data_IF_079267905874
#
_entry.id   IF_079267905874
#
_cell.length_a   1.000
_cell.length_b   1.000
_cell.length_c   1.000
_cell.angle_alpha   90.00
_cell.angle_beta   90.00
_cell.angle_gamma   90.00
#
_symmetry.space_group_name_H-M   'P 1'
#
loop_
_entity.id
_entity.type
_entity.pdbx_description
1 polymer ?
#
# COMPACT_ATOMS: atom_id res chain seq x y z
N UNK A 1 3.32 -35.57 32.20
CA UNK A 1 3.50 -35.75 30.47
C UNK A 1 2.25 -35.59 29.73
N UNK A 2 1.35 -35.80 30.17
CA UNK A 2 -0.38 -35.85 29.43
C UNK A 2 -0.18 -34.06 29.34
N UNK A 3 0.38 -33.40 30.26
CA UNK A 3 -0.17 -31.72 30.54
C UNK A 3 0.90 -31.18 29.37
N UNK A 4 1.83 -31.66 29.69
CA UNK A 4 3.33 -30.88 28.53
C UNK A 4 2.80 -31.17 27.35
N UNK A 5 2.47 -32.18 26.80
CA UNK A 5 2.18 -31.92 25.43
C UNK A 5 1.07 -31.77 24.46
N UNK A 6 0.08 -31.76 25.71
CA UNK A 6 -1.17 -30.71 25.43
C UNK A 6 -0.71 -29.21 25.31
N UNK A 7 0.22 -28.34 25.97
CA UNK A 7 0.94 -27.00 26.19
C UNK A 7 1.77 -26.75 24.89
N UNK A 8 2.95 -28.09 24.38
CA UNK A 8 3.39 -27.41 23.51
C UNK A 8 2.03 -27.96 22.00
N UNK A 9 1.13 -29.37 22.28
CA UNK A 9 0.75 -28.54 21.12
C UNK A 9 -0.57 -27.70 20.62
N UNK A 10 -0.68 -26.87 21.51
CA UNK A 10 -1.71 -25.85 21.62
C UNK A 10 -0.62 -24.51 21.55
N UNK A 11 0.29 -24.28 21.43
CA UNK A 11 1.68 -23.41 20.85
C UNK A 11 2.48 -23.33 19.82
N UNK A 12 2.22 -24.90 19.01
CA UNK A 12 2.13 -25.25 17.74
C UNK A 12 1.09 -24.67 16.79
N UNK A 13 0.20 -25.17 17.38
CA UNK A 13 -1.39 -24.87 16.25
C UNK A 13 -1.29 -22.95 16.61
N UNK A 14 -1.06 -22.34 17.74
CA UNK A 14 -0.99 -20.99 17.20
C UNK A 14 0.17 -20.23 16.47
N UNK A 15 1.25 -20.98 15.61
CA UNK A 15 1.71 -20.66 15.20
C UNK A 15 1.54 -21.07 13.39
N UNK A 16 0.75 -21.62 13.93
CA UNK A 16 -0.35 -21.94 12.27
C UNK A 16 -0.74 -21.34 11.75
N UNK A 17 -1.74 -20.30 12.13
CA UNK A 17 -2.51 -18.74 11.32
C UNK A 17 -2.01 -18.03 10.96
N UNK A 18 -0.40 -17.83 11.01
CA UNK A 18 0.19 -16.50 10.54
C UNK A 18 -0.38 -16.65 9.13
N UNK A 19 -1.09 -15.38 8.92
CA UNK A 19 -1.06 -15.20 7.16
C UNK A 19 0.39 -14.76 6.32
N UNK A 20 0.78 -15.20 5.11
CA UNK A 20 1.83 -14.95 4.62
C UNK A 20 2.07 -13.60 3.32
N UNK A 21 2.52 -13.34 3.44
CA UNK A 21 2.76 -12.48 2.11
C UNK A 21 3.63 -12.82 1.47
N UNK A 22 2.57 -13.41 0.49
CA UNK A 22 3.35 -14.15 -0.68
C UNK A 22 3.98 -13.78 -1.44
N UNK A 23 3.64 -12.37 -2.77
CA UNK A 23 4.00 -12.01 -3.24
C UNK A 23 3.59 -10.38 -3.53
N UNK A 24 4.77 -9.27 -4.38
CA UNK A 24 3.86 -8.18 -4.73
C UNK A 24 4.32 -8.00 -6.13
N UNK A 25 3.39 -7.55 -6.40
CA UNK A 25 3.36 -6.98 -8.06
C UNK A 25 2.80 -5.33 -8.10
N UNK A 26 3.81 -4.42 -9.05
CA UNK A 26 4.01 -3.00 -9.37
C UNK A 26 3.85 -3.36 -10.86
N UNK A 27 3.25 -2.03 -11.43
CA UNK A 27 2.67 -1.69 -12.89
C UNK A 27 2.65 -0.08 -12.87
N UNK A 28 3.71 0.64 -13.72
CA UNK A 28 3.72 2.02 -13.93
C UNK A 28 2.98 2.46 -15.04
N UNK A 29 2.12 3.18 -14.66
CA UNK A 29 1.09 3.38 -16.09
C UNK A 29 1.07 5.37 -15.99
N UNK A 30 2.00 5.68 -16.16
CA UNK A 30 2.49 7.09 -16.66
C UNK A 30 2.55 7.91 -15.08
N UNK A 31 1.47 8.17 -14.59
CA UNK A 31 1.27 9.11 -14.07
C UNK A 31 0.02 8.62 -12.37
N UNK A 32 0.04 7.38 -12.70
CA UNK A 32 -0.30 6.21 -11.98
C UNK A 32 0.53 5.15 -11.87
N UNK A 33 0.40 4.37 -10.58
CA UNK A 33 0.82 2.92 -10.09
C UNK A 33 0.17 2.56 -9.70
N UNK A 34 0.13 0.81 -10.15
CA UNK A 34 -0.37 0.08 -9.49
C UNK A 34 0.74 -1.02 -9.00
N UNK A 35 0.45 -1.11 -7.43
CA UNK A 35 1.30 -2.32 -6.55
C UNK A 35 0.19 -2.95 -5.89
N UNK A 36 0.03 -4.17 -5.73
CA UNK A 36 -0.57 -5.30 -5.61
C UNK A 36 -0.01 -5.79 -4.55
N UNK A 37 -0.43 -6.12 -3.21
CA UNK A 37 0.30 -7.22 -2.02
C UNK A 37 -0.78 -8.55 -2.55
N UNK A 38 -0.21 -9.57 -1.76
CA UNK A 38 -0.55 -11.17 -2.49
C UNK A 38 -0.57 -11.55 -1.54
N UNK A 39 -1.28 -12.63 -0.49
CA UNK A 39 -1.33 -13.17 0.41
C UNK A 39 -2.29 -14.04 0.20
N UNK A 40 -1.57 -15.27 1.22
CA UNK A 40 -2.46 -16.71 0.99
C UNK A 40 -4.11 -16.62 1.73
N UNK A 41 -4.08 -15.62 2.86
CA UNK A 41 -5.39 -15.71 3.33
C UNK A 41 -5.34 -13.67 3.51
N UNK A 42 -6.51 -13.06 3.57
CA UNK A 42 -7.54 -12.02 3.97
C UNK A 42 -6.14 -11.41 5.48
N UNK A 43 -5.10 -10.33 5.41
CA UNK A 43 -4.55 -10.54 6.89
C UNK A 43 -4.95 -9.35 7.35
N UNK A 44 -5.05 -8.79 8.72
CA UNK A 44 -4.90 -8.07 9.52
C UNK A 44 -4.56 -6.94 9.17
N UNK A 45 -5.11 -5.50 8.65
CA UNK A 45 -4.05 -4.56 8.19
C UNK A 45 -4.44 -3.37 8.14
N UNK A 46 -3.66 -2.02 8.41
CA UNK A 46 -4.11 -0.98 8.23
C UNK A 46 -3.27 -0.17 7.18
N UNK A 47 -3.35 1.01 6.92
CA UNK A 47 -2.85 1.87 5.95
C UNK A 47 -2.98 3.16 6.41
N UNK A 48 -1.56 3.61 6.86
CA UNK A 48 -1.18 4.91 6.76
C UNK A 48 -0.72 5.85 5.96
N UNK A 49 -1.38 6.55 5.66
CA UNK A 49 -0.90 7.98 4.42
C UNK A 49 -0.49 9.16 4.96
N UNK A 50 1.26 9.32 4.30
CA UNK A 50 2.49 10.38 4.48
C UNK A 50 2.25 10.68 3.31
N UNK A 51 2.76 12.01 3.67
CA UNK A 51 2.93 12.97 2.87
C UNK A 51 4.01 12.27 1.20
N UNK A 52 5.47 12.17 2.16
CA UNK A 52 5.66 11.26 1.10
C UNK A 52 6.08 9.71 0.95
N UNK A 53 5.11 8.87 1.63
CA UNK A 53 5.39 7.65 1.98
C UNK A 53 3.90 6.95 2.46
N UNK A 54 3.41 5.70 1.75
CA UNK A 54 2.39 5.16 2.12
C UNK A 54 3.27 3.85 3.07
N UNK A 55 2.70 3.95 4.06
CA UNK A 55 2.63 2.68 5.11
C UNK A 55 1.56 1.58 4.97
N UNK A 56 1.99 0.30 5.01
CA UNK A 56 1.05 -0.76 5.31
C UNK A 56 1.26 -1.10 6.37
N UNK A 57 0.47 -1.49 7.14
CA UNK A 57 1.12 -2.39 8.58
C UNK A 57 0.07 -3.80 8.40
N UNK A 58 0.90 -4.75 8.62
CA UNK A 58 0.40 -6.28 8.30
C UNK A 58 0.58 -6.79 9.90
N UNK A 59 -0.68 -7.44 10.50
CA UNK A 59 -0.21 -7.73 11.68
C UNK A 59 -0.52 -9.45 11.70
N UNK A 60 0.18 -10.44 12.37
CA UNK A 60 -0.32 -11.78 12.18
C UNK A 60 0.08 -12.07 11.07
N UNK A 61 1.00 -11.36 10.09
CA UNK A 61 1.74 -11.36 8.56
C UNK A 61 2.79 -11.99 8.79
N UNK A 62 3.70 -12.51 7.56
CA UNK A 62 5.30 -12.95 7.51
C UNK A 62 5.27 -12.99 6.68
N UNK A 63 6.63 -12.83 6.15
CA UNK A 63 7.11 -13.26 4.48
C UNK A 63 7.19 -14.16 4.30
N UNK A 64 6.69 -14.44 3.24
CA UNK A 64 6.91 -15.58 2.27
C UNK A 64 8.69 -15.76 1.70
N UNK A 65 9.35 -17.08 2.08
CA UNK A 65 10.90 -16.58 1.86
C UNK A 65 11.00 -16.50 0.10
N UNK A 66 10.12 -16.85 -0.38
CA UNK A 66 10.24 -16.56 -1.94
C UNK A 66 10.22 -14.72 -2.25
N UNK A 67 9.57 -14.29 -1.77
CA UNK A 67 9.12 -12.64 -1.96
C UNK A 67 10.32 -11.85 -2.25
N UNK A 68 10.87 -11.98 -3.36
CA UNK A 68 11.92 -11.04 -4.24
C UNK A 68 11.70 -9.70 -4.03
N UNK A 69 12.48 -8.74 -3.86
CA UNK A 69 12.74 -7.51 -3.57
C UNK A 69 12.56 -6.86 -4.92
N UNK A 70 11.63 -5.84 -4.75
CA UNK A 70 11.16 -5.25 -6.36
C UNK A 70 11.96 -3.91 -6.42
N UNK A 71 12.61 -3.89 -7.55
CA UNK A 71 13.03 -2.59 -8.32
C UNK A 71 12.23 -1.79 -8.73
N UNK A 72 12.28 -0.62 -8.45
CA UNK A 72 11.62 0.60 -8.78
C UNK A 72 12.31 1.16 -9.98
N UNK A 73 11.78 1.10 -10.90
CA UNK A 73 12.64 1.67 -12.07
C UNK A 73 11.88 2.80 -13.07
N UNK A 74 12.29 4.15 -12.91
CA UNK A 74 12.17 5.05 -13.48
C UNK A 74 10.70 5.67 -13.43
N UNK A 75 9.38 4.94 -12.36
CA UNK A 75 8.10 5.40 -12.20
C UNK A 75 7.94 6.85 -11.59
N UNK A 76 7.08 7.73 -12.11
CA UNK A 76 7.22 8.82 -11.52
C UNK A 76 5.89 9.08 -10.02
N UNK A 77 5.76 7.85 -9.94
CA UNK A 77 4.83 7.97 -8.91
C UNK A 77 5.71 7.42 -7.41
N UNK A 78 6.05 6.09 -7.78
CA UNK A 78 6.57 5.74 -6.81
C UNK A 78 7.87 5.41 -7.08
N UNK A 79 8.77 5.98 -5.74
CA UNK A 79 10.36 5.93 -6.19
C UNK A 79 11.07 4.75 -5.41
N UNK A 80 10.53 4.35 -4.31
CA UNK A 80 10.61 3.08 -3.99
C UNK A 80 9.73 2.07 -3.38
N UNK A 81 10.15 0.38 -3.25
CA UNK A 81 9.17 -0.09 -2.23
C UNK A 81 10.34 -0.74 -1.32
N UNK A 82 10.05 -0.74 0.38
CA UNK A 82 10.40 -1.98 0.89
C UNK A 82 9.68 -2.65 1.62
N UNK A 83 10.43 -3.54 2.58
CA UNK A 83 9.59 -4.21 3.90
C UNK A 83 10.37 -4.21 5.19
N UNK A 84 9.68 -3.74 6.31
CA UNK A 84 10.19 -4.47 7.28
C UNK A 84 9.44 -5.37 8.06
N UNK A 85 10.43 -6.40 8.78
CA UNK A 85 10.05 -8.02 9.05
C UNK A 85 10.10 -7.61 10.73
N UNK A 86 9.13 -8.08 10.94
CA UNK A 86 9.22 -8.84 12.58
C UNK A 86 8.68 -10.21 12.47
N UNK A 87 8.84 -10.84 13.70
CA UNK A 87 8.11 -11.92 13.94
C UNK A 87 6.99 -12.47 13.36
N UNK A 88 6.32 -11.80 13.44
CA UNK A 88 4.57 -11.75 13.39
C UNK A 88 3.83 -10.46 12.28
N UNK A 89 4.81 -9.56 12.39
CA UNK A 89 4.50 -8.56 11.46
C UNK A 89 5.26 -7.67 10.62
N UNK A 90 4.41 -7.49 9.30
CA UNK A 90 5.39 -6.95 8.45
C UNK A 90 4.86 -5.66 7.68
N UNK A 91 5.88 -4.73 7.49
CA UNK A 91 5.57 -3.36 6.99
C UNK A 91 5.43 -3.06 6.18
N UNK A 92 4.81 -2.61 5.19
CA UNK A 92 5.07 -2.55 3.39
C UNK A 92 5.10 -0.88 3.40
N UNK A 93 6.61 -0.26 3.21
CA UNK A 93 6.50 0.78 2.87
C UNK A 93 6.59 0.90 1.20
N UNK A 94 5.99 2.03 1.02
CA UNK A 94 5.89 2.73 -0.75
C UNK A 94 5.97 3.95 -0.56
N UNK A 95 7.47 4.37 -1.10
CA UNK A 95 8.20 5.78 -0.92
C UNK A 95 7.48 6.56 -2.07
N UNK A 96 6.93 7.88 -1.98
CA UNK A 96 5.91 8.58 -2.79
C UNK A 96 6.94 9.68 -3.59
N UNK A 97 6.53 9.50 -5.02
CA UNK A 97 7.22 11.02 -5.41
C UNK A 97 6.70 12.01 -5.19
N UNK A 98 7.45 13.43 -4.42
CA UNK A 98 6.62 14.55 -3.79
C UNK A 98 7.16 15.39 -4.63
N UNK A 99 7.85 15.50 -5.63
CA UNK A 99 8.04 16.68 -6.52
C UNK A 99 7.02 17.77 -7.30
N UNK A 100 5.52 17.23 -6.88
CA UNK A 100 4.99 17.47 -7.57
C UNK A 100 3.95 18.71 -6.17
N UNK A 101 4.52 18.42 -5.13
CA UNK A 101 3.64 18.88 -4.14
C UNK A 101 4.18 20.33 -3.98
N UNK A 102 5.23 20.58 -4.47
CA UNK A 102 5.65 21.93 -4.57
C UNK A 102 5.28 22.41 -5.58
N UNK A 103 4.57 22.27 -6.33
CA UNK A 103 4.30 22.96 -7.89
C UNK A 103 3.00 22.94 -7.61
N UNK A 104 2.41 21.80 -7.02
CA UNK A 104 0.47 21.65 -7.63
C UNK A 104 -0.03 22.01 -5.79
N UNK A 105 0.63 22.04 -4.96
CA UNK A 105 -0.01 21.81 -3.37
C UNK A 105 -0.59 20.72 -3.23
N UNK A 106 -0.80 19.59 -3.99
CA UNK A 106 -1.57 18.62 -4.30
C UNK A 106 -0.89 17.34 -3.73
N UNK A 107 -1.10 16.26 -2.64
CA UNK A 107 -1.02 15.27 -2.24
C UNK A 107 -1.26 14.53 -2.99
N UNK A 108 -0.27 13.47 -3.11
CA UNK A 108 -0.92 11.95 -4.31
C UNK A 108 -2.26 11.62 -3.85
N UNK A 109 -3.00 10.89 -4.74
CA UNK A 109 -4.05 9.79 -3.94
C UNK A 109 -4.02 8.19 -4.58
N UNK A 110 -4.85 7.95 -3.31
CA UNK A 110 -4.88 6.74 -3.28
C UNK A 110 -6.06 5.85 -3.17
N UNK A 111 -6.10 5.03 -4.32
CA UNK A 111 -7.13 3.94 -4.22
C UNK A 111 -7.21 2.84 -4.01
N UNK A 112 -7.48 2.02 -2.56
CA UNK A 112 -7.77 0.60 -2.30
C UNK A 112 -8.71 -0.45 -2.30
N UNK A 113 -8.40 -1.49 -3.28
CA UNK A 113 -9.58 -2.55 -3.57
C UNK A 113 -8.93 -3.25 -3.29
N UNK A 114 -9.91 -4.61 -2.62
CA UNK A 114 -9.72 -5.57 -2.01
C UNK A 114 -10.36 -6.47 -3.19
N UNK A 115 -9.64 -7.87 -3.40
CA UNK A 115 -9.89 -8.76 -4.33
C UNK A 115 -10.02 -10.37 -3.44
N UNK A 116 -11.09 -10.95 -3.07
CA UNK A 116 -11.04 -12.34 -2.91
C UNK A 116 -10.95 -13.38 -3.81
N UNK A 117 -10.38 -13.83 -3.83
CA UNK A 117 -10.36 -15.54 -4.76
C UNK A 117 -9.25 -16.80 -4.16
N UNK A 118 -8.71 -17.40 -4.74
CA UNK A 118 -7.72 -18.55 -4.27
C UNK A 118 -6.90 -18.01 -3.29
N UNK A 119 -6.42 -16.57 -3.49
CA UNK A 119 -5.87 -15.82 -3.03
C UNK A 119 -5.71 -14.81 -2.42
N UNK A 120 -5.90 -14.65 -1.40
CA UNK A 120 -6.19 -12.39 -1.32
C UNK A 120 -5.27 -11.25 -1.64
N UNK A 121 -6.12 -10.60 -2.25
CA UNK A 121 -4.84 -9.26 -2.92
C UNK A 121 -5.80 -8.15 -2.68
N UNK A 122 -4.19 -7.35 -2.00
CA UNK A 122 -5.11 -5.55 -1.80
C UNK A 122 -4.13 -4.95 -2.74
N UNK A 123 -5.04 -3.77 -3.88
CA UNK A 123 -4.58 -3.30 -5.14
C UNK A 123 -4.52 -2.28 -4.49
N UNK A 124 -3.42 -1.00 -4.76
CA UNK A 124 -3.42 0.08 -4.34
C UNK A 124 -3.28 1.01 -5.95
N UNK A 125 -4.44 1.82 -5.68
CA UNK A 125 -3.64 2.62 -7.36
C UNK A 125 -3.68 3.73 -6.75
N UNK A 126 -1.85 4.18 -7.19
CA UNK A 126 -1.52 5.36 -6.59
C UNK A 126 -1.60 6.64 -7.34
N UNK A 127 -1.62 8.04 -7.37
CA UNK A 127 -1.74 8.52 -8.84
C UNK A 127 -1.20 9.77 -7.75
N UNK A 128 -0.44 10.37 -8.97
CA UNK A 128 0.67 11.73 -8.38
C UNK A 128 -0.11 12.80 -8.27
N UNK A 129 -1.46 12.88 -8.58
CA UNK A 129 -2.29 13.82 -8.58
C UNK A 129 -4.04 13.40 -8.61
N UNK A 130 -4.54 14.72 -7.92
CA UNK A 130 -6.25 14.26 -7.55
C UNK A 130 -6.75 14.94 -9.08
N UNK A 131 -5.91 16.58 -9.56
CA UNK A 131 -6.19 16.73 -10.81
C UNK A 131 -5.38 17.25 -11.53
N UNK A 132 -5.48 15.98 -12.99
CA UNK A 132 -4.45 15.66 -14.11
C UNK A 132 -4.69 17.22 -14.91
N UNK A 133 -3.95 18.21 -15.10
CA UNK A 133 -4.36 19.36 -15.90
C UNK A 133 -3.37 18.97 -17.05
N UNK A 134 -2.73 18.22 -17.59
CA UNK A 134 -1.57 18.27 -18.26
C UNK A 134 -2.06 17.12 -19.43
N UNK A 135 -1.57 17.08 -20.48
CA UNK A 135 -2.26 16.40 -21.76
C UNK A 135 -2.06 14.69 -21.56
N UNK A 136 -0.38 14.69 -20.95
CA UNK A 136 0.19 13.72 -20.82
C UNK A 136 -0.62 12.91 -19.46
N UNK A 137 -0.91 13.88 -18.45
CA UNK A 137 -2.06 12.91 -17.20
C UNK A 137 -3.20 12.23 -17.21
N UNK A 138 -3.55 13.63 -18.30
CA UNK A 138 -5.29 13.24 -18.82
C UNK A 138 -5.13 11.83 -19.49
N UNK A 139 -4.24 11.58 -20.49
CA UNK A 139 -4.34 10.21 -21.04
C UNK A 139 -3.46 9.76 -20.59
N UNK A 140 -2.58 9.33 -19.63
CA UNK A 140 -2.40 8.15 -18.79
C UNK A 140 -3.76 7.73 -17.51
N UNK A 141 -4.14 9.01 -17.51
CA UNK A 141 -5.60 8.45 -16.78
C UNK A 141 -6.69 7.89 -17.53
N UNK A 142 -6.70 8.44 -18.68
CA UNK A 142 -7.81 7.40 -19.35
C UNK A 142 -7.32 6.20 -19.68
N UNK A 143 -5.95 5.86 -20.05
CA UNK A 143 -5.07 4.68 -20.36
C UNK A 143 -5.31 3.43 -19.14
N UNK A 144 -5.33 4.02 -18.07
CA UNK A 144 -5.70 3.29 -16.88
C UNK A 144 -6.79 2.81 -16.68
N UNK A 145 -7.41 3.48 -17.05
CA UNK A 145 -8.69 3.21 -16.94
C UNK A 145 -9.70 2.40 -17.88
N UNK A 146 -8.91 2.29 -18.93
CA UNK A 146 -9.77 1.50 -20.00
C UNK A 146 -8.61 0.01 -20.01
N UNK A 147 -7.49 0.23 -19.27
CA UNK A 147 -6.48 -1.42 -18.77
C UNK A 147 -7.49 -1.64 -17.74
N UNK A 148 -7.90 -1.11 -16.74
CA UNK A 148 -8.77 -1.90 -15.14
C UNK A 148 -9.89 -2.01 -15.68
N UNK A 149 -10.54 -1.76 -17.31
CA UNK A 149 -12.09 -2.13 -17.12
C UNK A 149 -12.68 -1.26 -16.73
N UNK A 150 -12.50 0.11 -16.22
CA UNK A 150 -13.28 1.06 -16.14
C UNK A 150 -13.66 2.06 -17.14
N UNK A 151 -14.31 1.92 -18.18
CA UNK A 151 -14.31 2.46 -19.34
C UNK A 151 -15.13 3.78 -19.60
N UNK A 152 -16.52 3.83 -18.37
CA UNK A 152 -16.55 5.22 -18.24
C UNK A 152 -16.12 6.43 -18.11
N UNK A 153 -14.95 6.11 -16.64
CA UNK A 153 -13.62 7.55 -16.62
C UNK A 153 -13.13 7.01 -17.83
N UNK A 154 -12.74 6.20 -18.43
CA UNK A 154 -11.64 6.03 -19.44
C UNK A 154 -12.28 6.91 -20.84
N UNK A 155 -13.24 7.09 -20.97
CA UNK A 155 -14.14 8.00 -21.52
C UNK A 155 -13.84 8.98 -20.92
N UNK A 156 -14.49 9.78 -20.37
CA UNK A 156 -14.45 10.83 -19.44
C UNK A 156 -13.36 11.48 -19.33
N UNK A 157 -11.86 11.04 -19.21
CA UNK A 157 -10.78 11.63 -19.11
C UNK A 157 -9.94 11.47 -21.06
N UNK A 158 -10.86 10.72 -21.72
CA UNK A 158 -10.78 10.98 -23.56
C UNK A 158 -11.09 11.80 -23.62
N UNK A 159 -12.35 12.60 -23.00
CA UNK A 159 -13.15 13.73 -23.59
C UNK A 159 -12.09 14.95 -23.08
N UNK A 160 -11.77 14.69 -21.54
CA UNK A 160 -11.04 15.71 -20.96
C UNK A 160 -9.66 16.37 -21.99
N UNK A 161 -9.15 15.07 -22.71
CA UNK A 161 -7.66 14.93 -23.82
C UNK A 161 -8.46 15.63 -24.64
N UNK A 162 -9.22 15.53 -25.44
CA UNK A 162 -9.89 16.06 -26.45
C UNK A 162 -10.27 17.47 -26.27
N UNK A 163 -10.69 17.64 -25.60
CA UNK A 163 -11.03 19.48 -24.81
C UNK A 163 -9.66 20.00 -24.86
N UNK A 164 -8.71 19.55 -24.39
CA UNK A 164 -7.46 20.64 -23.90
C UNK A 164 -6.84 20.46 -25.06
N UNK A 165 -6.44 18.94 -25.96
CA UNK A 165 -5.98 19.61 -27.41
C UNK A 165 -6.66 20.57 -28.19
N UNK A 166 -8.42 20.81 -28.43
CA UNK A 166 -8.74 21.87 -28.71
C UNK A 166 -8.30 23.21 -28.44
N UNK A 167 -8.53 23.09 -26.88
CA UNK A 167 -7.85 24.60 -26.33
C UNK A 167 -6.50 24.73 -26.73
N UNK A 168 -5.40 23.96 -27.03
CA UNK A 168 -4.30 24.41 -27.26
C UNK A 168 -4.35 24.57 -28.68
N UNK A 169 -4.87 23.93 -29.17
CA UNK A 169 -4.89 24.03 -31.10
C UNK A 169 -5.81 25.58 -31.44
N UNK A 170 -6.69 26.19 -30.79
CA UNK A 170 -7.33 27.13 -30.57
C UNK A 170 -6.52 28.41 -30.21
N UNK A 171 -5.64 28.10 -29.19
CA UNK A 171 -4.53 28.99 -28.65
C UNK A 171 -3.13 29.05 -29.71
N UNK A 172 -3.34 27.99 -30.36
CA UNK A 172 -1.99 28.04 -31.48
C UNK A 172 -2.27 29.08 -32.46
N UNK A 173 -3.90 28.53 -33.15
CA UNK A 173 -4.41 29.21 -34.39
C UNK A 173 -4.58 30.79 -34.20
N UNK A 174 -4.55 31.18 -32.80
CA UNK A 174 -4.77 32.90 -33.09
C UNK A 174 -2.95 33.40 -32.83
N UNK A 175 -1.89 32.11 -32.70
CA UNK A 175 -0.59 32.55 -33.15
C UNK A 175 0.56 32.27 -34.19
N UNK A 176 0.24 31.32 -34.70
CA UNK A 176 0.75 30.72 -36.11
C UNK A 176 -0.42 29.89 -37.29
N UNK A 177 -0.40 30.65 -38.03
CA UNK A 177 -0.86 30.56 -39.80
C UNK A 177 0.36 29.57 -40.27
N UNK A 178 -0.24 28.28 -40.58
CA UNK A 178 0.70 27.62 -41.14
C UNK A 178 0.90 26.39 -40.39
N UNK A 179 1.25 25.05 -40.36
CA UNK A 179 0.95 24.34 -41.46
C UNK A 179 0.18 22.80 -41.50
N UNK A 180 -0.47 22.05 -42.06
CA UNK A 180 -1.26 21.02 -42.50
C UNK A 180 -0.45 19.74 -42.68
N UNK A 181 -1.30 18.93 -42.09
CA UNK A 181 -1.06 17.39 -42.52
C UNK A 181 -0.77 15.72 -41.23
N UNK A 182 -0.62 15.00 -41.54
CA UNK A 182 -1.92 14.34 -41.99
C UNK A 182 -2.35 12.59 -40.42
N UNK A 183 -3.16 12.52 -40.52
CA UNK A 183 -3.79 10.61 -40.11
C UNK A 183 -3.45 9.87 -40.85
N UNK A 184 -2.75 8.69 -39.91
CA UNK A 184 -3.35 7.21 -40.13
C UNK A 184 -3.13 5.64 -39.21
N UNK A 185 -4.50 5.92 -39.10
CA UNK A 185 -5.15 4.54 -38.19
C UNK A 185 -5.19 3.07 -38.89
N UNK A 186 -4.48 2.27 -38.15
CA UNK A 186 -4.50 0.74 -38.46
C UNK A 186 -3.83 -0.51 -37.42
N UNK A 187 -4.09 -1.67 -36.50
CA UNK A 187 -5.06 -2.18 -36.74
C UNK A 187 -4.83 -3.55 -35.84
N UNK A 188 -5.51 -3.88 -34.95
CA UNK A 188 -5.35 -4.81 -33.80
C UNK A 188 -5.42 -6.31 -34.48
N UNK A 189 -4.56 -7.13 -33.98
CA UNK A 189 -4.57 -8.47 -33.84
C UNK A 189 -4.60 -9.17 -32.72
N UNK A 190 -5.61 -10.76 -32.92
CA UNK A 190 -6.07 -11.23 -32.00
C UNK A 190 -4.82 -12.64 -32.17
N UNK A 191 -4.44 -13.08 -30.93
CA UNK A 191 -4.16 -14.52 -31.23
C UNK A 191 -3.83 -14.83 -29.26
N UNK A 192 -4.32 -15.70 -28.43
CA UNK A 192 -4.54 -17.41 -28.25
C UNK A 192 -5.54 -17.51 -27.24
N UNK A 193 -6.37 -18.46 -28.63
CA UNK A 193 -7.08 -19.64 -27.74
C UNK A 193 -7.01 -21.08 -28.01
N UNK A 194 -6.24 -21.32 -26.88
CA UNK A 194 -6.03 -23.11 -26.49
C UNK A 194 -5.58 -23.53 -24.70
N UNK A 195 -6.03 -23.28 -24.30
CA UNK A 195 -6.56 -23.84 -22.80
C UNK A 195 -7.71 -24.56 -22.42
N UNK A 196 -8.10 -25.36 -23.49
CA UNK A 196 -9.07 -26.07 -23.68
C UNK A 196 -9.40 -27.94 -23.58
N UNK A 197 -7.77 -28.40 -23.48
CA UNK A 197 -7.29 -29.69 -23.84
C UNK A 197 -6.59 -30.66 -22.68
N UNK A 198 -6.57 -30.33 -21.57
CA UNK A 198 -5.87 -30.55 -20.07
C UNK A 198 -6.15 -30.45 -18.82
N UNK A 199 -7.70 -31.24 -19.00
CA UNK A 199 -8.80 -31.68 -18.02
C UNK A 199 -9.00 -33.27 -18.14
N UNK A 200 -8.95 -34.21 -18.94
CA UNK A 200 -9.11 -35.47 -19.46
C UNK A 200 -8.09 -36.85 -19.28
N UNK A 201 -7.47 -36.52 -17.77
CA UNK A 201 -7.06 -37.90 -17.40
C UNK A 201 -6.19 -38.50 -16.11
N UNK A 202 -7.64 -37.84 -15.29
CA UNK A 202 -7.11 -38.98 -13.66
C UNK A 202 -8.34 -39.78 -13.21
N UNK A 203 -8.58 -40.57 -13.62
CA UNK A 203 -9.61 -41.81 -13.06
C UNK A 203 -8.97 -43.64 -13.93
N UNK A 204 -8.53 -43.84 -12.63
CA UNK A 204 -7.87 -45.29 -12.55
C UNK A 204 -8.27 -45.94 -11.15
N UNK A 205 -9.25 -46.96 -11.00
CA UNK A 205 -9.33 -47.37 -10.11
C UNK A 205 -8.82 -47.47 -8.60
N UNK A 206 -9.44 -46.36 -7.80
CA UNK A 206 -9.70 -46.69 -6.49
C UNK A 206 -10.95 -47.40 -5.58
N UNK A 207 -10.94 -48.23 -4.79
CA UNK A 207 -12.53 -49.18 -4.51
C UNK A 207 -13.20 -48.34 -3.68
N UNK A 208 -14.48 -48.39 -4.12
CA UNK A 208 -15.27 -47.19 -4.20
C UNK A 208 -15.67 -47.10 -2.52
N UNK A 209 -15.57 -48.11 -1.84
CA UNK A 209 -16.34 -48.28 -0.43
C UNK A 209 -15.60 -48.12 0.54
N UNK A 210 -13.65 -48.23 0.59
CA UNK A 210 -12.77 -47.44 0.86
C UNK A 210 -12.91 -45.70 1.09
N UNK A 211 -12.66 -45.41 0.18
CA UNK A 211 -12.77 -43.84 -0.37
C UNK A 211 -13.86 -43.15 0.29
N UNK A 212 -15.13 -43.66 0.00
CA UNK A 212 -15.98 -43.70 0.64
C UNK A 212 -15.75 -43.34 2.31
N UNK A 213 -15.72 -43.76 2.96
CA UNK A 213 -15.50 -44.14 4.63
C UNK A 213 -13.88 -42.74 5.06
N UNK A 214 -13.21 -42.79 3.83
CA UNK A 214 -12.05 -41.94 4.56
C UNK A 214 -12.42 -40.53 3.76
N UNK A 215 -13.26 -40.40 2.94
CA UNK A 215 -13.82 -39.13 2.53
C UNK A 215 -14.67 -38.37 3.15
N UNK A 216 -15.55 -39.03 3.74
CA UNK A 216 -16.48 -38.87 5.01
C UNK A 216 -16.27 -38.65 6.17
N UNK A 217 -15.52 -39.12 6.92
CA UNK A 217 -14.33 -38.53 7.91
C UNK A 217 -13.33 -37.42 7.92
N UNK A 218 -12.75 -36.91 6.50
CA UNK A 218 -12.07 -36.02 5.98
C UNK A 218 -13.14 -34.73 5.77
N UNK A 219 -14.35 -35.28 5.35
CA UNK A 219 -15.20 -33.75 5.24
C UNK A 219 -15.68 -33.29 6.65
N UNK A 220 -15.88 -34.55 7.81
CA UNK A 220 -16.56 -34.16 9.25
C UNK A 220 -15.30 -33.49 9.82
N UNK A 221 -14.01 -33.87 9.58
CA UNK A 221 -13.05 -32.95 10.29
C UNK A 221 -12.67 -31.70 9.50
N UNK A 222 -13.41 -31.92 8.30
CA UNK A 222 -13.15 -30.03 7.76
C UNK A 222 -14.21 -29.17 8.35
N UNK A 223 -15.37 -30.00 8.80
CA UNK A 223 -16.62 -29.27 9.21
C UNK A 223 -16.33 -28.69 10.73
N UNK A 224 -15.55 -29.68 11.52
CA UNK A 224 -15.17 -29.77 12.68
C UNK A 224 -14.52 -28.35 13.09
N UNK A 225 -12.89 -28.55 12.25
CA UNK A 225 -12.14 -27.35 11.86
C UNK A 225 -12.55 -25.75 11.51
N UNK A 226 -13.73 -26.28 10.61
CA UNK A 226 -14.23 -24.63 10.22
C UNK A 226 -15.10 -24.20 11.52
N UNK A 227 -15.95 -25.31 12.46
CA UNK A 227 -16.62 -24.80 13.64
C UNK A 227 -15.86 -23.81 14.74
N UNK A 228 -14.69 -24.87 14.85
CA UNK A 228 -14.03 -24.59 15.33
C UNK A 228 -12.98 -23.21 15.20
N UNK A 229 -13.39 -22.94 13.86
CA UNK A 229 -12.20 -21.47 13.48
C UNK A 229 -13.91 -20.37 13.60
N UNK A 230 -14.59 -21.18 13.43
CA UNK A 230 -15.56 -19.56 13.28
C UNK A 230 -16.14 -19.35 14.91
N UNK A 231 -15.78 -20.25 15.74
CA UNK A 231 -16.29 -20.32 17.32
C UNK A 231 -14.74 -19.27 17.90
N UNK A 232 -13.53 -19.54 17.61
CA UNK A 232 -12.41 -18.89 17.31
C UNK A 232 -12.21 -17.27 16.85
N UNK A 233 -13.26 -16.91 16.13
CA UNK A 233 -13.30 -15.50 15.37
C UNK A 233 -14.26 -15.16 16.46
N UNK A 234 -14.02 -14.52 17.39
CA UNK A 234 -14.20 -13.37 18.26
C UNK A 234 -14.09 -12.42 17.65
N UNK A 235 -15.36 -11.53 17.49
CA UNK A 235 -15.21 -10.23 16.85
C UNK A 235 -14.22 -9.36 17.22
N UNK A 236 -12.96 -9.11 16.29
CA UNK A 236 -11.72 -8.23 17.12
C UNK A 236 -12.53 -6.57 17.12
N UNK A 237 -12.96 -6.75 18.08
CA UNK A 237 -13.22 -4.94 18.35
C UNK A 237 -12.07 -4.32 17.67
N UNK A 238 -12.77 -3.10 17.34
CA UNK A 238 -11.54 -1.85 17.07
C UNK A 238 -10.45 -1.91 17.98
N UNK A 239 -9.07 -2.14 17.16
CA UNK A 239 -7.97 -2.39 18.59
C UNK A 239 -7.52 -1.33 17.98
N UNK A 240 -6.89 -0.05 19.08
CA UNK A 240 -6.39 0.44 19.06
C UNK A 240 -4.75 0.75 18.99
N UNK A 241 -4.45 0.92 17.66
CA UNK A 241 -2.99 0.16 16.68
C UNK A 241 -2.08 1.84 16.97
N UNK A 242 -2.58 2.91 17.61
CA UNK A 242 -1.90 4.11 17.53
C UNK A 242 -0.56 3.95 18.45
N UNK A 243 -0.18 2.93 19.40
CA UNK A 243 0.58 2.52 20.15
C UNK A 243 1.81 1.66 19.41
N UNK A 244 1.96 0.74 18.06
CA UNK A 244 2.83 -0.27 18.03
C UNK A 244 3.01 -0.10 16.45
N UNK A 245 2.83 0.89 16.00
CA UNK A 245 3.93 1.46 14.90
C UNK A 245 5.42 1.49 15.29
N UNK A 246 5.89 -0.01 14.18
CA UNK A 246 7.20 0.22 14.30
C UNK A 246 8.41 1.42 13.42
N UNK A 247 7.31 2.41 13.25
CA UNK A 247 7.50 3.87 12.87
C UNK A 247 7.94 4.60 13.94
N UNK A 248 8.66 5.24 14.59
CA UNK A 248 8.99 6.44 15.32
C UNK A 248 7.81 6.95 14.83
N UNK A 249 6.49 7.85 15.81
CA UNK A 249 5.85 8.56 15.22
C UNK A 249 5.92 10.28 15.65
N UNK A 250 7.53 9.85 15.54
CA UNK A 250 8.54 11.47 15.74
C UNK A 250 8.91 11.43 13.75
N UNK A 251 8.32 12.29 13.42
CA UNK A 251 8.70 12.76 11.65
C UNK A 251 10.13 12.64 11.52
N UNK A 252 10.90 12.84 9.97
CA UNK A 252 12.02 13.33 9.11
C UNK A 252 13.12 13.19 10.25
N UNK A 253 13.12 14.09 11.51
CA UNK A 253 14.54 13.57 12.15
C UNK A 253 14.02 12.87 13.57
N UNK A 254 14.92 12.30 14.13
CA UNK A 254 14.38 11.74 15.75
C UNK A 254 15.21 12.32 16.87
N UNK A 255 14.00 12.31 17.84
CA UNK A 255 14.08 13.50 18.51
C UNK A 255 15.69 13.70 19.62
N UNK A 256 16.41 13.07 18.90
CA UNK A 256 17.92 13.42 19.20
C UNK A 256 18.52 14.11 18.27
N UNK A 257 17.79 14.20 16.90
CA UNK A 257 18.39 15.00 15.99
C UNK A 257 17.77 16.41 16.04
N UNK A 258 16.24 16.51 16.38
CA UNK A 258 15.50 17.60 16.68
C UNK A 258 16.04 18.28 18.54
N UNK A 259 16.78 17.75 18.86
CA UNK A 259 17.09 18.38 20.54
C UNK A 259 18.75 19.18 20.22
N UNK A 260 18.99 18.29 18.92
CA UNK A 260 20.68 18.97 18.48
C UNK A 260 20.13 20.42 17.75
N UNK A 261 19.07 20.20 17.11
CA UNK A 261 18.95 21.10 15.93
C UNK A 261 18.51 22.56 16.96
N UNK A 262 17.54 22.23 17.49
CA UNK A 262 16.84 23.25 18.44
C UNK A 262 18.19 23.73 19.83
N UNK A 263 18.94 22.99 20.19
CA UNK A 263 20.47 23.47 20.56
C UNK A 263 21.01 24.54 19.99
N UNK A 264 21.46 23.77 19.05
CA UNK A 264 22.29 25.05 17.84
C UNK A 264 21.94 25.96 16.94
N UNK A 265 20.18 26.16 17.02
CA UNK A 265 19.36 27.52 16.82
C UNK A 265 19.18 28.41 17.88
N UNK A 266 19.03 27.43 19.06
CA UNK A 266 19.28 28.40 20.73
C UNK A 266 20.16 29.43 20.66
N UNK A 267 21.82 28.67 20.21
CA UNK A 267 22.86 28.62 20.69
C UNK A 267 23.85 30.18 19.73
N UNK A 268 22.41 30.27 18.26
CA UNK A 268 22.46 31.54 17.44
C UNK A 268 21.31 32.85 17.55
N UNK A 269 20.98 32.45 19.41
CA UNK A 269 20.25 33.44 19.60
C UNK A 269 18.94 33.74 18.95
N UNK A 270 17.93 32.43 18.58
CA UNK A 270 16.98 32.33 18.47
C UNK A 270 15.81 31.98 19.15
N UNK A 271 14.70 32.67 19.16
CA UNK A 271 13.78 32.79 20.52
C UNK A 271 13.09 31.68 20.18
N UNK A 272 13.16 31.12 21.69
CA UNK A 272 11.88 29.87 22.22
C UNK A 272 10.64 29.38 20.95
N UNK A 273 9.70 30.67 20.97
CA UNK A 273 8.76 30.57 19.84
C UNK A 273 9.01 30.28 18.46
N UNK A 274 10.11 30.93 18.17
CA UNK A 274 10.51 31.04 16.98
C UNK A 274 11.37 29.51 16.32
N UNK A 275 12.06 29.15 17.55
CA UNK A 275 12.21 27.56 17.32
C UNK A 275 11.11 26.34 16.97
N UNK A 276 10.29 26.76 18.28
CA UNK A 276 9.14 25.82 18.18
C UNK A 276 8.05 26.03 16.91
N UNK A 277 8.13 27.18 16.37
CA UNK A 277 8.05 27.05 15.23
C UNK A 277 8.10 26.84 14.01
N UNK A 278 9.80 26.99 13.87
CA UNK A 278 10.84 26.21 12.53
C UNK A 278 10.76 24.79 12.98
N UNK A 279 10.55 24.44 14.00
CA UNK A 279 10.57 22.49 14.42
C UNK A 279 9.47 22.01 14.32
N UNK A 280 8.56 22.58 14.00
CA UNK A 280 6.88 22.00 14.62
C UNK A 280 7.12 21.49 16.04
N UNK A 281 7.56 21.90 16.85
CA UNK A 281 7.63 21.13 18.13
C UNK A 281 6.24 22.22 18.98
N UNK A 282 6.22 21.65 19.72
CA UNK A 282 5.43 22.06 21.39
C UNK A 282 6.30 23.29 21.98
N UNK A 283 5.69 23.78 22.27
CA UNK A 283 6.60 25.26 23.05
C UNK A 283 7.32 24.84 24.56
N UNK A 284 6.73 23.95 24.96
CA UNK A 284 7.08 22.88 26.34
C UNK A 284 8.19 22.49 26.05
N UNK A 285 8.14 21.54 24.38
CA UNK A 285 9.14 20.80 24.51
C UNK A 285 10.43 21.20 24.30
N UNK A 286 10.31 22.03 23.42
CA UNK A 286 11.27 23.38 23.28
C UNK A 286 12.03 23.83 24.39
N UNK A 287 10.72 24.22 25.27
CA UNK A 287 11.95 24.96 26.74
C UNK A 287 12.30 24.21 27.12
N UNK A 288 11.86 22.84 27.45
CA UNK A 288 12.66 22.06 28.15
C UNK A 288 14.19 21.58 27.71
N UNK A 289 14.04 21.53 26.02
CA UNK A 289 15.02 20.81 25.69
C UNK A 289 16.83 22.21 26.15
N UNK A 290 16.13 23.34 26.01
CA UNK A 290 16.72 24.92 26.39
C UNK A 290 17.32 24.74 27.43
N UNK A 291 16.20 24.94 28.17
CA UNK A 291 16.28 25.05 30.19
C UNK A 291 15.52 24.14 30.90
N UNK A 292 16.31 22.94 30.87
CA UNK A 292 15.75 22.00 31.80
C UNK A 292 15.31 22.43 32.98
N UNK A 293 16.46 22.87 33.63
CA UNK A 293 16.11 23.28 35.34
C UNK A 293 14.97 24.29 35.68
N UNK A 294 14.51 25.13 34.41
CA UNK A 294 13.07 25.76 34.78
C UNK A 294 12.14 25.28 35.53
N UNK A 295 11.62 23.64 35.01
CA UNK A 295 10.79 23.12 35.48
C UNK A 295 10.83 22.92 36.89
N UNK A 296 11.72 22.31 37.65
CA UNK A 296 12.47 22.26 38.93
C UNK A 296 11.82 23.34 39.83
N UNK A 297 11.86 24.21 39.46
CA UNK A 297 11.69 25.93 40.19
C UNK A 297 9.97 25.91 40.20
N UNK A 298 9.43 25.42 39.46
CA UNK A 298 7.67 25.76 39.59
C UNK A 298 7.19 24.78 39.76
N UNK A 299 8.16 23.42 40.36
CA UNK A 299 7.06 22.26 40.79
C UNK A 299 7.30 22.54 42.55
N UNK A 300 8.22 24.01 42.70
CA UNK A 300 8.39 23.88 44.59
C UNK A 300 7.95 25.19 44.41
N UNK A 301 6.58 25.49 43.99
CA UNK A 301 5.63 26.39 43.99
C UNK A 301 4.30 26.23 44.11
#
# INVERSE_FOLDING_TARGET
MRRTFILIFLVSISLLNANFLIDVYHKDYGVIDRTVLVFDTKPNYEILKHESDLQINLLGCRKDASLQKIGINNSKVITGLDYLISEDKVMVMININTSQLLVTGEIYKVDGMELQGDVFKLVLDIFISTNPRTLSELTSYASFYEKTGNIKLANEYNDKVLALQNEIKTQQKTTNTKTTQTITKKKSVKVIEKIKSLVKNISSKLDLKIVGFALGALILLIVVIFLIIKLLRKKTSAFDLDNDSLRSTDGFADSAYLEKIAKDLAARNWAIDQIAKELELPLEKVQRIIAPDLEQELEHL
#
